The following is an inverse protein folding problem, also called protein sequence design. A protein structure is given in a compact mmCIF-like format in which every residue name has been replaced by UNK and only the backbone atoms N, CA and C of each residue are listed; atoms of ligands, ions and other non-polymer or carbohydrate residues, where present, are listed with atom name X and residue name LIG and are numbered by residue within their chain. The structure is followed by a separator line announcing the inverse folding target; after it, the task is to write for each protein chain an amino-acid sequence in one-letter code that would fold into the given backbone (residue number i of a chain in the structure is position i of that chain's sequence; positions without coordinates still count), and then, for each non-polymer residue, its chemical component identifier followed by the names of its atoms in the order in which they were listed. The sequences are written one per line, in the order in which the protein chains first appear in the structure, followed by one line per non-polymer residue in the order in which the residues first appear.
data_IF_347250233034
#
_entry.id   IF_347250233034
#
_cell.length_a   1.000
_cell.length_b   1.000
_cell.length_c   1.000
_cell.angle_alpha   90.00
_cell.angle_beta   90.00
_cell.angle_gamma   90.00
#
_symmetry.space_group_name_H-M   'P 1'
#
loop_
_entity.id
_entity.type
_entity.pdbx_description
1 polymer ?
#
# COMPACT_ATOMS: atom_id res chain seq x y z
N UNK A 1 -10.26 -4.05 0.62
CA UNK A 1 -8.88 -4.29 1.01
C UNK A 1 -8.75 -6.14 0.81
N UNK A 2 -8.58 -6.89 1.86
CA UNK A 2 -8.49 -8.01 2.29
C UNK A 2 -8.87 -8.73 1.20
N UNK A 3 -10.30 -8.74 1.56
CA UNK A 3 -11.75 -9.35 0.29
C UNK A 3 -10.58 -9.51 -1.29
N UNK A 4 -10.55 -8.38 -1.64
CA UNK A 4 -9.88 -8.32 -3.19
C UNK A 4 -8.51 -8.92 -3.31
N UNK A 5 -7.90 -8.74 -2.49
CA UNK A 5 -6.49 -9.62 -2.28
C UNK A 5 -6.82 -11.05 -2.26
N UNK A 6 -7.59 -11.46 -1.64
CA UNK A 6 -7.76 -13.33 -1.33
C UNK A 6 -8.37 -13.42 -2.68
N UNK A 7 -9.79 -12.84 -2.97
CA UNK A 7 -10.12 -13.21 -4.35
C UNK A 7 -9.20 -13.49 -5.84
N UNK A 8 -7.79 -13.22 -5.84
CA UNK A 8 -7.34 -13.67 -6.97
C UNK A 8 -6.52 -14.57 -6.66
N UNK A 9 -6.16 -15.19 -5.28
CA UNK A 9 -5.43 -16.05 -4.71
C UNK A 9 -5.94 -17.54 -4.13
N UNK A 10 -6.58 -18.34 -4.35
CA UNK A 10 -7.53 -19.42 -3.95
C UNK A 10 -6.73 -19.57 -2.25
N UNK A 11 -5.18 -19.89 -2.15
CA UNK A 11 -4.62 -20.00 -1.06
C UNK A 11 -4.71 -19.18 -0.19
N UNK A 12 -4.35 -17.57 -0.48
CA UNK A 12 -4.71 -16.26 0.31
C UNK A 12 -6.25 -16.33 0.33
N UNK A 13 -6.93 -16.85 -0.11
CA UNK A 13 -8.71 -16.51 0.36
C UNK A 13 -9.04 -17.34 1.54
N UNK A 14 -8.13 -18.60 1.46
CA UNK A 14 -8.34 -19.64 2.58
C UNK A 14 -7.67 -19.50 3.63
N UNK A 15 -6.44 -18.77 3.58
CA UNK A 15 -5.56 -18.21 4.74
C UNK A 15 -6.53 -17.20 5.66
N UNK A 16 -7.04 -16.09 4.73
CA UNK A 16 -7.75 -14.70 4.92
C UNK A 16 -9.21 -15.92 5.51
N UNK A 17 -9.95 -16.69 5.21
CA UNK A 17 -10.88 -17.40 5.60
C UNK A 17 -10.86 -17.61 6.83
N UNK A 18 -9.50 -18.51 7.38
CA UNK A 18 -9.55 -18.91 8.54
C UNK A 18 -9.46 -18.07 10.09
N UNK A 19 -8.88 -17.54 8.99
CA UNK A 19 -8.80 -15.50 10.23
C UNK A 19 -10.35 -15.25 10.80
N UNK A 20 -11.19 -15.22 9.79
CA UNK A 20 -12.49 -14.71 10.35
C UNK A 20 -13.32 -15.92 10.81
N UNK A 21 -13.23 -16.94 10.27
CA UNK A 21 -13.38 -17.77 11.04
C UNK A 21 -13.54 -18.09 12.36
N UNK A 22 -12.14 -17.89 12.77
CA UNK A 22 -11.84 -18.12 14.04
C UNK A 22 -12.12 -16.49 14.74
N UNK A 23 -12.36 -15.67 14.53
CA UNK A 23 -12.44 -14.65 15.11
C UNK A 23 -13.20 -13.56 14.18
N UNK A 24 -14.58 -13.82 14.31
CA UNK A 24 -15.90 -12.71 13.37
C UNK A 24 -15.44 -11.34 13.48
N UNK A 25 -15.14 -11.29 14.84
CA UNK A 25 -15.24 -9.68 15.12
C UNK A 25 -13.74 -8.83 14.76
N UNK A 26 -13.31 -9.52 14.10
CA UNK A 26 -11.82 -8.68 13.51
C UNK A 26 -12.21 -7.53 12.89
N UNK A 27 -13.10 -7.27 12.31
CA UNK A 27 -13.67 -6.32 11.67
C UNK A 27 -14.04 -5.06 12.32
N UNK A 28 -14.19 -5.33 14.00
CA UNK A 28 -14.34 -4.05 15.01
C UNK A 28 -12.89 -3.60 15.48
N UNK A 29 -11.69 -4.64 15.05
CA UNK A 29 -10.47 -4.22 15.92
C UNK A 29 -10.29 -2.86 15.19
N UNK A 30 -9.23 -2.23 15.96
CA UNK A 30 -8.46 -1.45 15.00
C UNK A 30 -7.56 -1.53 14.00
N UNK A 31 -7.57 -1.04 13.03
CA UNK A 31 -7.21 -0.88 11.99
C UNK A 31 -5.56 -2.34 11.40
N UNK A 32 -4.99 -1.38 12.28
CA UNK A 32 -3.73 -2.03 12.01
C UNK A 32 -3.71 -3.37 12.67
N UNK A 33 -4.16 -3.95 13.51
CA UNK A 33 -4.55 -5.33 13.99
C UNK A 33 -5.89 -6.19 12.74
N UNK A 34 -6.28 -5.42 11.69
CA UNK A 34 -6.76 -5.82 10.76
C UNK A 34 -6.10 -6.21 9.41
N UNK A 35 -5.15 -5.09 9.05
CA UNK A 35 -4.20 -5.18 8.69
C UNK A 35 -3.32 -6.29 8.73
N UNK A 36 -3.00 -6.62 9.69
CA UNK A 36 -1.73 -7.39 10.41
C UNK A 36 -2.63 -8.62 10.04
N UNK A 37 -3.65 -9.05 10.63
CA UNK A 37 -4.10 -10.65 10.77
C UNK A 37 -4.72 -11.08 8.86
N UNK A 38 -5.28 -10.19 8.56
CA UNK A 38 -6.32 -10.43 7.21
C UNK A 38 -4.96 -10.29 6.05
N UNK A 39 -4.08 -9.37 6.41
CA UNK A 39 -3.44 -8.77 5.12
C UNK A 39 -1.85 -9.30 5.00
N UNK A 40 -1.28 -8.64 6.24
CA UNK A 40 0.26 -9.35 6.54
C UNK A 40 0.50 -10.77 6.71
N UNK A 41 -0.12 -11.58 7.87
CA UNK A 41 0.46 -12.86 8.38
C UNK A 41 -0.11 -13.96 7.02
N UNK A 42 -0.86 -13.54 6.41
CA UNK A 42 -1.43 -14.51 5.54
C UNK A 42 -0.24 -14.34 4.63
N UNK A 43 -0.21 -13.59 4.10
CA UNK A 43 1.14 -13.65 3.14
C UNK A 43 2.39 -14.31 3.41
N UNK A 44 3.10 -13.66 5.05
CA UNK A 44 4.25 -14.41 5.23
C UNK A 44 3.72 -15.92 5.58
N UNK A 45 2.98 -16.63 5.75
CA UNK A 45 2.27 -17.67 5.85
C UNK A 45 2.75 -18.59 4.78
N UNK A 46 2.26 -17.94 3.07
CA UNK A 46 2.40 -18.42 1.63
C UNK A 46 3.49 -18.50 1.48
N UNK A 47 4.34 -17.16 2.01
CA UNK A 47 5.89 -16.63 1.71
C UNK A 47 6.73 -18.33 2.23
N UNK A 48 6.25 -18.52 3.19
CA UNK A 48 7.10 -19.66 4.28
C UNK A 48 6.99 -21.18 3.14
N UNK A 49 5.54 -21.12 3.30
CA UNK A 49 5.19 -22.16 2.98
C UNK A 49 4.39 -22.92 1.82
N UNK A 50 4.80 -21.89 0.91
CA UNK A 50 4.21 -22.34 -0.58
C UNK A 50 5.65 -22.50 -1.66
N UNK A 51 5.54 -22.62 -2.39
CA UNK A 51 6.60 -23.06 -3.60
C UNK A 51 6.35 -21.82 -4.47
N UNK A 52 7.54 -21.63 -5.03
CA UNK A 52 8.08 -20.11 -6.28
C UNK A 52 7.30 -20.18 -7.23
N UNK A 53 6.58 -21.03 -7.41
CA UNK A 53 5.68 -20.59 -8.65
C UNK A 53 4.64 -19.91 -8.09
N UNK A 54 3.47 -20.63 -6.68
CA UNK A 54 2.84 -19.88 -6.39
C UNK A 54 3.22 -18.58 -5.63
N UNK A 55 4.29 -18.10 -5.19
CA UNK A 55 4.30 -16.62 -4.89
C UNK A 55 4.72 -16.01 -6.17
N UNK A 56 4.97 -16.33 -7.43
CA UNK A 56 4.87 -15.39 -8.08
C UNK A 56 3.01 -15.19 -8.28
N UNK A 57 2.16 -15.83 -8.60
CA UNK A 57 1.00 -15.47 -8.66
C UNK A 57 0.57 -14.50 -7.01
N UNK A 58 1.03 -14.06 -6.26
CA UNK A 58 0.51 -13.03 -5.33
C UNK A 58 0.54 -11.67 -5.75
N UNK A 59 -0.35 -10.74 -5.84
CA UNK A 59 -0.25 -9.37 -5.90
C UNK A 59 0.55 -8.97 -4.84
N UNK A 60 1.67 -7.97 -6.06
CA UNK A 60 2.46 -7.31 -5.53
C UNK A 60 1.97 -6.04 -5.24
N UNK A 61 1.19 -5.09 -5.86
CA UNK A 61 0.89 -3.87 -5.99
C UNK A 61 -0.50 -4.15 -5.30
N UNK A 62 -1.02 -3.16 -4.42
CA UNK A 62 -2.00 -2.50 -3.82
C UNK A 62 -2.50 -1.25 -3.94
N UNK A 63 -3.87 -0.76 -5.30
CA UNK A 63 -4.14 0.21 -5.47
C UNK A 63 -5.43 0.66 -4.51
N UNK A 64 -5.14 1.78 -3.71
CA UNK A 64 -5.80 2.52 -2.77
C UNK A 64 -6.48 3.57 -4.02
N UNK A 65 -7.81 3.41 -4.56
CA UNK A 65 -8.16 4.68 -5.19
C UNK A 65 -9.26 5.85 -4.37
N UNK A 66 -8.83 6.64 -3.92
CA UNK A 66 -10.05 7.86 -3.37
C UNK A 66 -9.73 8.07 -2.12
N UNK A 67 -8.67 7.80 -1.20
CA UNK A 67 -8.51 7.62 0.01
C UNK A 67 -9.08 9.08 0.42
N UNK A 68 -9.17 10.25 -0.18
CA UNK A 68 -10.31 11.67 0.41
C UNK A 68 -11.38 11.08 0.87
N UNK A 69 -11.98 9.78 -0.35
CA UNK A 69 -13.14 9.47 0.56
C UNK A 69 -13.54 8.64 2.05
N UNK A 70 -12.47 8.59 2.62
CA UNK A 70 -12.80 8.78 3.67
C UNK A 70 -13.70 9.53 4.74
N UNK A 71 -14.32 8.92 6.21
CA UNK A 71 -15.51 9.75 6.71
C UNK A 71 -14.74 10.86 7.14
N UNK A 72 -13.37 11.39 7.76
CA UNK A 72 -12.54 12.47 7.72
C UNK A 72 -11.30 12.49 7.65
N UNK A 73 -10.50 13.41 8.41
CA UNK A 73 -9.07 13.35 8.45
C UNK A 73 -8.32 12.46 9.28
N UNK A 74 -9.17 12.22 10.12
CA UNK A 74 -8.85 10.97 11.13
C UNK A 74 -8.67 9.94 10.47
N UNK A 75 -9.51 9.44 10.11
CA UNK A 75 -9.47 8.18 9.39
C UNK A 75 -8.18 8.04 7.73
N UNK A 76 -8.14 9.33 7.28
CA UNK A 76 -7.39 9.64 6.44
C UNK A 76 -6.41 8.70 6.99
N UNK A 77 -5.87 9.76 7.99
CA UNK A 77 -4.44 9.58 8.98
C UNK A 77 -4.18 7.99 9.58
N UNK A 78 -5.61 7.94 10.10
CA UNK A 78 -5.49 5.96 10.47
C UNK A 78 -4.73 5.43 9.46
N UNK A 79 -5.30 5.44 8.27
CA UNK A 79 -5.23 4.06 6.85
C UNK A 79 -3.41 4.80 6.49
N UNK A 80 -3.20 5.91 6.67
CA UNK A 80 -1.61 5.87 6.01
C UNK A 80 -0.78 5.88 7.00
N UNK A 81 -0.66 6.32 8.23
CA UNK A 81 -0.20 5.57 9.58
C UNK A 81 -0.06 4.04 9.57
N UNK A 82 -1.51 3.22 9.33
CA UNK A 82 -1.38 1.93 9.32
C UNK A 82 -0.52 1.23 8.17
N UNK A 83 -0.61 2.06 7.19
CA UNK A 83 -0.01 1.37 5.93
C UNK A 83 1.68 1.16 6.27
N UNK A 84 2.07 2.65 6.64
CA UNK A 84 3.29 2.85 7.28
C UNK A 84 4.10 1.89 8.18
N UNK A 85 3.52 1.92 8.81
CA UNK A 85 3.86 0.97 10.47
C UNK A 85 3.67 -0.63 9.57
N UNK A 86 2.68 -1.20 9.07
CA UNK A 86 2.59 -2.19 8.85
C UNK A 86 3.22 -3.18 7.62
N UNK A 87 3.06 -2.19 6.48
CA UNK A 87 3.80 -2.25 5.00
C UNK A 87 5.07 -1.94 4.79
N UNK A 88 4.90 -0.91 5.17
CA UNK A 88 6.02 0.06 4.40
C UNK A 88 7.38 -0.15 5.39
N UNK A 89 7.33 -0.28 6.45
CA UNK A 89 8.42 -0.90 7.47
C UNK A 89 8.59 -1.86 7.52
N UNK A 90 7.63 -2.80 6.97
CA UNK A 90 8.33 -4.23 7.07
C UNK A 90 8.75 -4.93 5.81
N UNK A 91 10.00 -5.02 5.99
CA UNK A 91 10.88 -5.43 5.04
C UNK A 91 10.90 -6.85 3.90
N UNK A 92 9.84 -8.00 4.69
CA UNK A 92 9.58 -8.89 4.19
C UNK A 92 8.30 -9.02 3.25
N UNK A 93 7.47 -7.84 3.34
CA UNK A 93 6.07 -7.99 2.33
C UNK A 93 6.81 -7.73 0.74
N UNK A 94 6.07 -8.06 -0.07
CA UNK A 94 7.00 -7.43 -1.47
C UNK A 94 5.84 -6.69 -1.70
N UNK A 95 4.72 -5.91 -1.30
CA UNK A 95 4.08 -5.02 -1.78
C UNK A 95 4.38 -3.97 -1.97
N UNK A 96 4.45 -3.09 -2.55
CA UNK A 96 4.48 -1.63 -3.42
C UNK A 96 2.78 -1.10 -3.07
N UNK A 97 2.63 0.22 -2.65
CA UNK A 97 1.45 0.79 -2.50
C UNK A 97 1.27 2.16 -3.61
N UNK A 98 0.23 2.15 -4.17
CA UNK A 98 0.12 3.54 -5.22
C UNK A 98 -1.66 3.87 -4.43
N UNK A 99 -1.57 5.05 -3.97
CA UNK A 99 -2.61 5.72 -3.39
C UNK A 99 -2.92 7.16 -4.27
N UNK A 100 -4.27 6.75 -4.85
CA UNK A 100 -5.15 8.27 -5.48
C UNK A 100 -5.52 8.85 -4.59
N UNK A 101 -5.69 10.20 -4.35
CA UNK A 101 -6.31 11.09 -3.33
C UNK A 101 -6.24 12.73 -3.77
N UNK A 102 -7.71 13.30 -3.46
CA UNK A 102 -6.80 15.15 -3.35
C UNK A 102 -6.42 14.96 -1.90
N UNK A 103 -5.24 16.27 -2.40
CA UNK A 103 -4.41 16.38 -1.39
C UNK A 103 -4.95 17.09 -0.38
N UNK A 104 -5.66 16.28 1.15
CA UNK A 104 -6.45 17.04 1.98
C UNK A 104 -5.43 16.65 3.11
N UNK A 105 -5.64 17.69 4.03
CA UNK A 105 -4.83 18.05 5.08
C UNK A 105 -3.67 16.73 5.76
N UNK A 106 -4.76 15.76 5.96
CA UNK A 106 -4.02 14.55 6.17
C UNK A 106 -3.08 13.83 5.52
N UNK A 107 -3.48 14.11 4.41
CA UNK A 107 -2.10 13.17 3.48
C UNK A 107 -1.17 14.20 3.14
N UNK A 108 -1.19 15.43 2.86
CA UNK A 108 -0.51 16.46 2.98
C UNK A 108 0.62 16.76 3.82
N UNK A 109 0.22 16.47 4.95
CA UNK A 109 0.79 16.86 6.06
C UNK A 109 1.42 15.22 6.55
N UNK A 110 1.29 14.52 5.64
CA UNK A 110 2.29 12.94 6.41
C UNK A 110 2.96 13.00 5.33
N UNK A 111 2.86 14.03 4.33
CA UNK A 111 4.19 14.12 3.02
C UNK A 111 5.33 15.22 2.68
N UNK A 112 4.68 15.99 3.59
CA UNK A 112 5.37 17.07 3.92
C UNK A 112 6.88 16.64 4.20
N UNK A 113 8.26 17.77 4.57
CA UNK A 113 9.30 17.45 5.02
C UNK A 113 9.33 17.06 6.21
N UNK A 114 8.65 17.40 7.16
CA UNK A 114 8.59 16.68 8.49
C UNK A 114 7.36 15.92 8.88
N UNK A 115 6.79 15.67 7.67
CA UNK A 115 5.82 14.46 7.86
C UNK A 115 6.24 12.68 7.72
N UNK A 116 5.51 12.02 7.94
CA UNK A 116 6.37 10.37 8.91
C UNK A 116 6.39 9.34 6.65
N UNK A 117 5.87 10.14 6.08
CA UNK A 117 5.75 9.41 4.99
C UNK A 117 6.72 10.26 3.75
N UNK A 118 7.40 11.33 4.45
CA UNK A 118 7.83 12.02 3.30
C UNK A 118 9.70 11.51 2.85
N UNK A 119 10.35 10.34 3.34
CA UNK A 119 11.18 9.66 2.98
C UNK A 119 11.03 8.58 2.43
N UNK A 120 9.79 7.65 2.38
CA UNK A 120 9.27 6.94 2.14
C UNK A 120 8.00 6.40 1.22
N UNK A 121 7.83 7.70 0.51
CA UNK A 121 6.44 7.32 -0.08
C UNK A 121 7.34 8.68 -1.32
N UNK A 122 6.57 8.91 -2.54
CA UNK A 122 6.77 9.41 -3.76
C UNK A 122 5.29 10.09 -4.37
N UNK A 123 5.28 11.12 -3.88
CA UNK A 123 4.00 12.37 -3.88
C UNK A 123 4.15 12.83 -5.50
N UNK A 124 3.39 12.31 -6.23
CA UNK A 124 3.26 12.25 -7.65
C UNK A 124 1.48 13.71 -7.79
N UNK A 125 1.87 15.02 -8.10
CA UNK A 125 0.90 16.11 -8.07
C UNK A 125 0.14 15.94 -9.51
N UNK A 126 -0.62 15.73 -9.84
CA UNK A 126 -1.69 15.60 -10.84
C UNK A 126 -2.28 16.80 -11.10
N UNK A 127 -1.32 18.13 -12.15
CA UNK A 127 -1.82 18.99 -12.44
C UNK A 127 -3.27 19.10 -13.48
N UNK A 128 -3.61 19.58 -13.39
CA UNK A 128 -5.36 20.06 -14.27
C UNK A 128 -4.42 20.63 -15.70
N UNK A 129 -3.12 20.60 -15.96
CA UNK A 129 -2.56 21.38 -17.39
C UNK A 129 -2.15 20.28 -17.73
N UNK A 130 -2.88 19.64 -19.00
CA UNK A 130 -2.21 18.67 -19.94
C UNK A 130 -0.57 19.85 -20.21
N UNK A 131 0.55 19.16 -20.35
CA UNK A 131 1.89 19.57 -21.09
C UNK A 131 2.20 21.00 -19.51
N UNK A 132 3.63 20.37 -18.95
CA UNK A 132 5.41 19.92 -19.94
C UNK A 132 5.90 19.58 -18.27
N UNK A 133 7.34 19.06 -18.90
CA UNK A 133 8.47 18.73 -17.62
C UNK A 133 7.78 18.22 -16.57
N UNK A 134 8.17 16.83 -16.51
CA UNK A 134 9.41 16.42 -15.91
C UNK A 134 8.90 14.58 -16.64
N UNK A 135 10.37 13.89 -16.89
CA UNK A 135 10.01 12.77 -17.95
C UNK A 135 10.59 11.76 -17.30
N UNK A 136 9.18 11.54 -15.99
CA UNK A 136 9.75 10.27 -15.33
C UNK A 136 8.04 9.33 -15.73
N UNK A 137 8.33 8.82 -16.48
CA UNK A 137 7.44 7.57 -17.18
C UNK A 137 6.59 6.79 -15.81
N UNK A 138 5.66 6.62 -15.65
CA UNK A 138 4.94 5.94 -14.78
C UNK A 138 5.54 4.63 -15.11
N UNK A 139 6.02 4.17 -15.93
CA UNK A 139 6.57 2.58 -16.11
C UNK A 139 7.93 2.85 -15.14
N UNK A 140 8.74 3.33 -15.02
CA UNK A 140 10.14 3.58 -14.41
C UNK A 140 9.59 4.02 -12.70
N UNK A 141 8.82 4.27 -12.15
CA UNK A 141 8.43 3.94 -10.86
C UNK A 141 8.21 2.78 -10.74
N UNK A 142 7.10 2.07 -11.68
CA UNK A 142 6.50 0.71 -11.69
C UNK A 142 8.14 -0.34 -11.89
N UNK A 143 9.10 0.40 -11.72
CA UNK A 143 10.18 -1.06 -12.45
C UNK A 143 11.13 -0.67 -11.44
N UNK A 144 11.44 0.55 -10.52
CA UNK A 144 12.48 0.77 -9.93
C UNK A 144 13.46 1.05 -10.09
N UNK A 145 13.56 1.60 -11.58
CA UNK A 145 15.12 1.88 -11.94
C UNK A 145 15.19 3.62 -12.16
N UNK A 146 16.42 3.83 -11.08
CA UNK A 146 16.37 5.31 -11.04
C UNK A 146 17.74 5.63 -12.06
N UNK A 147 17.71 6.77 -12.91
CA UNK A 147 17.93 7.08 -14.22
C UNK A 147 18.56 8.68 -13.28
N UNK A 148 19.86 8.30 -12.76
CA UNK A 148 20.85 8.97 -12.09
C UNK A 148 21.33 10.24 -13.22
N UNK A 149 20.80 11.48 -13.04
CA UNK A 149 21.02 12.82 -14.22
C UNK A 149 20.96 13.74 -12.65
N UNK A 150 22.19 13.70 -11.99
CA UNK A 150 22.40 14.96 -11.91
C UNK A 150 23.96 15.26 -13.12
N UNK A 151 23.77 16.52 -13.50
CA UNK A 151 25.17 17.32 -14.39
C UNK A 151 24.74 18.89 -13.90
N UNK A 152 25.00 19.60 -12.96
CA UNK A 152 25.82 20.88 -12.93
C UNK A 152 25.93 20.83 -14.05
N UNK A 153 26.27 21.98 -15.12
CA UNK A 153 27.24 23.60 -15.26
C UNK A 153 25.92 24.48 -15.36
#
# INVERSE_FOLDING_TARGET
MAYQLGSNTIKLRREMGTVVAKDPLIFLKPLNTQMEKLIMAPFEYLRHNSEESELSALPYAILIDGLDKCTNEERQAEVLSTINECVLKNKNLPFRIFITSRPEWAIRSALEEDGYLHQVAYHIPLSDNESNQLGWDAEEIVNGETTNTHNHT
#
